data_IF_777483048261
#
_entry.id   IF_777483048261
#
_cell.length_a   1.000
_cell.length_b   1.000
_cell.length_c   1.000
_cell.angle_alpha   90.00
_cell.angle_beta   90.00
_cell.angle_gamma   90.00
#
_symmetry.space_group_name_H-M   'P 1'
#
loop_
_entity.id
_entity.type
_entity.pdbx_description
1 polymer ?
#
# COMPACT_ATOMS: atom_id res chain seq x y z
N UNK A 1 13.74 -25.83 -3.57
CA UNK A 1 12.21 -24.43 -3.50
C UNK A 1 12.55 -23.61 -4.38
N UNK A 2 10.97 -23.96 -5.23
CA UNK A 2 10.77 -23.02 -6.56
C UNK A 2 10.93 -21.96 -6.66
N UNK A 3 11.62 -21.24 -6.91
CA UNK A 3 12.29 -19.52 -6.77
C UNK A 3 10.90 -18.91 -7.02
N UNK A 4 9.93 -19.23 -8.06
CA UNK A 4 8.71 -18.34 -7.92
C UNK A 4 7.68 -18.49 -6.28
N UNK A 5 7.93 -19.88 -5.92
CA UNK A 5 6.79 -20.40 -4.49
C UNK A 5 7.68 -19.07 -3.56
N UNK A 6 9.18 -18.73 -3.34
CA UNK A 6 9.21 -18.38 -2.57
C UNK A 6 9.64 -16.25 -2.66
N UNK A 7 9.55 -16.06 -4.06
CA UNK A 7 8.87 -14.38 -4.35
C UNK A 7 7.37 -14.62 -3.75
N UNK A 8 6.20 -15.69 -4.09
CA UNK A 8 4.91 -15.06 -4.16
C UNK A 8 4.47 -14.75 -2.13
N UNK A 9 5.68 -16.12 -1.36
CA UNK A 9 5.78 -15.37 -0.31
C UNK A 9 6.32 -14.50 0.41
N UNK A 10 7.51 -13.77 -0.09
CA UNK A 10 7.95 -12.52 0.11
C UNK A 10 7.07 -11.29 -0.36
N UNK A 11 6.22 -11.15 -1.08
CA UNK A 11 4.79 -10.40 -1.95
C UNK A 11 4.04 -9.94 -0.69
N UNK A 12 3.79 -11.62 -0.46
CA UNK A 12 2.56 -11.93 0.63
C UNK A 12 3.11 -10.75 1.98
N UNK A 13 4.21 -11.45 2.50
CA UNK A 13 4.79 -10.56 3.75
C UNK A 13 4.85 -9.48 3.74
N UNK A 14 5.30 -8.68 2.73
CA UNK A 14 5.53 -7.23 2.41
C UNK A 14 4.05 -6.44 2.38
N UNK A 15 2.87 -7.61 1.50
CA UNK A 15 1.46 -6.39 1.55
C UNK A 15 0.70 -6.95 2.79
N UNK A 16 1.22 -7.78 4.02
CA UNK A 16 0.52 -7.68 4.96
C UNK A 16 1.12 -7.29 6.27
N UNK A 17 2.71 -6.45 5.69
CA UNK A 17 3.34 -5.52 6.48
C UNK A 17 2.70 -4.09 6.15
N UNK A 18 2.44 -4.10 5.21
CA UNK A 18 2.05 -3.14 4.18
C UNK A 18 0.31 -2.91 5.21
N UNK A 19 -0.37 -3.87 5.02
CA UNK A 19 -1.51 -3.32 5.23
C UNK A 19 -1.70 -2.96 6.88
N UNK A 20 -0.42 -4.20 7.77
CA UNK A 20 -0.63 -3.64 8.83
C UNK A 20 -0.11 -1.98 9.35
N UNK A 21 1.25 -1.46 8.84
CA UNK A 21 1.56 -0.04 8.51
C UNK A 21 0.39 0.96 8.40
N UNK A 22 -0.45 0.44 7.31
CA UNK A 22 -1.92 1.48 6.82
C UNK A 22 -3.06 1.49 7.87
N UNK A 23 -3.32 0.33 8.64
CA UNK A 23 -4.38 0.39 9.62
C UNK A 23 -4.42 1.04 11.08
N UNK A 24 -2.06 1.25 10.58
CA UNK A 24 -1.37 1.56 11.59
C UNK A 24 -1.94 3.34 11.66
N UNK A 25 -1.50 3.93 10.65
CA UNK A 25 -1.67 5.12 10.15
C UNK A 25 -3.02 5.69 9.89
N UNK A 26 -4.06 4.90 9.45
CA UNK A 26 -5.35 5.53 9.71
C UNK A 26 -5.56 4.95 11.27
N UNK A 27 -5.00 4.63 12.21
CA UNK A 27 -5.45 4.47 13.32
C UNK A 27 -5.16 6.00 14.16
N UNK A 28 -3.48 6.56 13.68
CA UNK A 28 -2.90 7.27 14.07
C UNK A 28 -3.72 9.05 13.15
N UNK A 29 -4.48 8.60 12.18
CA UNK A 29 -5.23 9.61 11.98
C UNK A 29 -6.32 9.99 11.88
N UNK A 30 -7.32 9.27 12.55
CA UNK A 30 -8.47 9.27 12.55
C UNK A 30 -9.08 10.19 13.61
N UNK A 31 -8.51 10.55 14.22
CA UNK A 31 -8.85 12.18 14.92
C UNK A 31 -8.59 13.23 14.09
N UNK A 32 -7.58 13.14 13.41
CA UNK A 32 -7.81 14.08 12.46
C UNK A 32 -8.18 14.34 11.01
N UNK A 33 -8.78 12.96 10.38
CA UNK A 33 -9.38 12.24 9.35
C UNK A 33 -11.51 12.79 9.83
N UNK A 34 -11.25 12.25 10.82
CA UNK A 34 -12.85 12.93 11.49
C UNK A 34 -13.31 14.54 11.64
N UNK A 35 -12.24 15.27 11.37
CA UNK A 35 -12.53 16.65 11.03
C UNK A 35 -12.32 17.37 9.53
N UNK A 36 -11.55 16.36 8.80
CA UNK A 36 -11.59 16.43 7.12
C UNK A 36 -12.59 16.24 7.01
N UNK A 37 -13.42 17.45 5.51
CA UNK A 37 -14.32 17.86 4.73
C UNK A 37 -14.75 16.47 4.03
N UNK A 38 -13.85 15.80 3.31
CA UNK A 38 -13.93 14.51 2.98
C UNK A 38 -13.81 13.84 3.65
N UNK A 39 -15.09 13.28 4.02
CA UNK A 39 -15.82 12.47 5.07
C UNK A 39 -14.96 10.79 5.42
N UNK A 40 -14.81 10.35 6.74
CA UNK A 40 -14.12 9.33 7.11
C UNK A 40 -14.29 8.13 6.67
N UNK A 41 -15.18 7.94 5.73
CA UNK A 41 -15.23 7.00 4.22
C UNK A 41 -13.97 6.79 3.51
N UNK A 42 -13.68 7.93 2.79
CA UNK A 42 -12.78 7.78 1.67
C UNK A 42 -11.56 7.54 2.02
N UNK A 43 -10.83 7.77 2.98
CA UNK A 43 -9.22 7.32 2.89
C UNK A 43 -9.42 5.91 3.35
N UNK A 44 -10.78 5.11 4.58
CA UNK A 44 -10.79 3.73 4.67
C UNK A 44 -11.37 3.00 3.48
N UNK A 45 -11.97 3.70 2.55
CA UNK A 45 -11.99 2.61 1.31
C UNK A 45 -11.18 2.61 0.45
N UNK A 46 -10.50 3.95 -0.03
CA UNK A 46 -9.95 4.03 -1.17
C UNK A 46 -8.33 3.41 -1.33
N UNK A 47 -7.49 3.38 0.42
CA UNK A 47 -6.71 3.24 0.97
C UNK A 47 -6.61 1.98 1.61
N UNK A 48 -7.89 1.39 2.34
CA UNK A 48 -7.78 0.07 2.41
C UNK A 48 -8.51 -1.02 2.25
N UNK A 49 -9.19 -0.58 0.65
CA UNK A 49 -9.92 -1.66 0.31
C UNK A 49 -8.83 -2.74 -0.59
N UNK A 50 -8.25 -1.50 -1.35
CA UNK A 50 -7.06 -1.99 -2.29
C UNK A 50 -6.36 -2.27 -1.87
N UNK A 51 -5.99 -2.35 -0.61
CA UNK A 51 -4.66 -3.09 -0.09
C UNK A 51 -4.88 -4.07 0.62
N UNK A 52 -6.09 -4.69 1.02
CA UNK A 52 -6.91 -6.18 1.42
C UNK A 52 -6.80 -6.85 -0.09
N UNK A 53 -7.35 -6.28 -0.81
CA UNK A 53 -6.90 -7.35 -2.46
C UNK A 53 -5.77 -7.48 -2.70
N UNK A 54 -4.67 -6.47 -2.59
CA UNK A 54 -3.36 -6.58 -3.03
C UNK A 54 -2.77 -8.03 -1.99
N UNK A 55 -2.81 -8.21 -0.32
CA UNK A 55 -2.94 -9.39 -0.14
C UNK A 55 -3.49 -10.31 -0.57
N UNK A 56 -4.41 -10.63 -0.63
CA UNK A 56 -5.10 -11.63 -1.04
C UNK A 56 -5.00 -12.16 -2.27
N UNK A 57 -3.97 -11.14 -3.49
CA UNK A 57 -3.65 -11.46 -4.94
C UNK A 57 -2.44 -12.11 -4.65
N UNK A 58 -1.33 -11.29 -3.63
CA UNK A 58 0.01 -12.30 -3.29
C UNK A 58 -0.20 -13.30 -2.67
N UNK A 59 -0.96 -13.55 -1.57
CA UNK A 59 -1.53 -14.83 -0.95
C UNK A 59 -1.75 -15.97 -2.00
N UNK A 60 -3.02 -15.33 -3.37
CA UNK A 60 -2.65 -16.52 -4.38
C UNK A 60 -1.83 -16.68 -5.34
N UNK A 61 -0.72 -15.92 -5.85
CA UNK A 61 0.76 -15.95 -6.19
C UNK A 61 1.06 -16.61 -5.55
N UNK A 62 1.20 -16.39 -4.10
CA UNK A 62 2.12 -17.94 -3.52
C UNK A 62 1.76 -18.77 -3.54
N UNK A 63 0.07 -19.29 -3.18
CA UNK A 63 -0.25 -20.66 -3.21
C UNK A 63 -0.16 -21.31 -4.34
N UNK A 64 -0.74 -21.08 -5.97
CA UNK A 64 -1.10 -21.25 -6.82
C UNK A 64 -0.45 -20.68 -7.89
N UNK A 65 1.05 -20.13 -8.30
CA UNK A 65 1.73 -19.48 -8.61
C UNK A 65 1.57 -20.14 -10.30
N UNK A 66 1.27 -21.12 -10.93
CA UNK A 66 0.55 -21.49 -12.78
C UNK A 66 -0.39 -20.73 -12.60
N UNK A 67 -1.68 -20.71 -11.82
CA UNK A 67 -3.22 -20.27 -12.80
C UNK A 67 -2.80 -18.87 -12.41
N UNK A 68 -2.16 -18.29 -11.33
CA UNK A 68 -2.28 -16.72 -10.96
C UNK A 68 -1.31 -16.26 -11.96
N UNK A 69 -0.28 -16.49 -12.70
CA UNK A 69 0.17 -15.82 -13.54
C UNK A 69 -0.50 -14.69 -14.19
N UNK A 70 -1.04 -14.93 -14.89
CA UNK A 70 -1.61 -13.60 -15.86
C UNK A 70 -2.20 -12.69 -15.56
N UNK A 71 -2.65 -12.47 -13.41
CA UNK A 71 -3.20 -11.39 -12.83
C UNK A 71 -2.37 -10.75 -12.48
N UNK A 72 -0.84 -11.07 -12.73
CA UNK A 72 0.20 -10.17 -12.20
C UNK A 72 0.72 -9.15 -13.02
N UNK A 73 -0.08 -8.86 -13.74
CA UNK A 73 0.04 -7.48 -14.88
C UNK A 73 -1.07 -6.66 -14.37
N UNK A 74 -2.48 -7.01 -13.51
CA UNK A 74 -3.50 -6.90 -13.29
C UNK A 74 -2.84 -6.33 -11.94
N UNK A 75 -1.94 -7.01 -10.94
CA UNK A 75 -1.73 -6.66 -9.80
C UNK A 75 -0.90 -5.53 -9.56
N UNK A 76 -0.38 -5.56 -10.93
CA UNK A 76 1.18 -4.37 -10.81
C UNK A 76 0.11 -3.20 -11.30
N UNK A 77 -0.39 -2.91 -11.95
CA UNK A 77 -1.61 -2.03 -12.37
C UNK A 77 -2.28 -1.02 -11.08
N UNK A 78 -2.94 -2.15 -10.09
CA UNK A 78 -3.80 -2.34 -8.78
C UNK A 78 -2.81 -1.35 -8.09
N UNK A 79 -1.32 -1.80 -7.84
CA UNK A 79 -0.24 -1.08 -7.27
C UNK A 79 0.15 -0.18 -7.34
N UNK A 80 0.25 0.58 -8.87
CA UNK A 80 0.61 1.73 -9.65
C UNK A 80 -0.73 2.47 -9.07
N UNK A 81 -2.24 2.50 -9.82
CA UNK A 81 -3.00 3.27 -8.45
C UNK A 81 -3.22 3.86 -7.57
N UNK A 82 -3.01 2.71 -6.52
CA UNK A 82 -2.76 2.46 -5.07
C UNK A 82 -1.94 3.51 -4.60
N UNK A 83 -0.81 3.33 -5.27
CA UNK A 83 0.56 4.78 -5.15
C UNK A 83 -0.17 5.96 -5.39
N UNK A 84 -0.57 5.95 -6.55
CA UNK A 84 -0.93 7.36 -7.41
C UNK A 84 -2.10 7.80 -6.44
N UNK A 85 -3.14 7.14 -6.19
CA UNK A 85 -4.05 7.34 -5.01
C UNK A 85 -3.90 7.89 -3.68
N UNK A 86 -2.56 7.55 -2.99
CA UNK A 86 -2.16 7.60 -1.57
C UNK A 86 -0.92 8.30 -1.61
N UNK A 87 -0.29 8.79 -3.20
CA UNK A 87 0.37 10.47 -3.06
C UNK A 87 -0.75 11.67 -3.44
N UNK A 88 -1.87 11.15 -4.28
CA UNK A 88 -2.98 12.37 -4.31
C UNK A 88 -3.62 13.15 -3.13
N UNK A 89 -4.06 11.68 -2.24
CA UNK A 89 -4.55 11.88 -0.73
C UNK A 89 -3.80 12.86 0.11
N UNK A 90 -2.19 12.28 0.20
CA UNK A 90 -1.33 13.01 0.91
C UNK A 90 -1.49 14.29 0.38
N UNK A 91 -0.85 14.70 -0.86
CA UNK A 91 -0.82 15.99 -1.39
C UNK A 91 -2.30 17.11 -1.06
N UNK A 92 -3.20 16.49 -1.46
CA UNK A 92 -4.82 16.88 -1.03
C UNK A 92 -5.12 17.60 0.41
N UNK A 93 -4.86 16.34 1.43
CA UNK A 93 -5.04 16.30 2.92
C UNK A 93 -3.31 16.89 3.64
N UNK A 94 -2.54 17.50 2.85
CA UNK A 94 -1.13 17.58 3.27
C UNK A 94 -1.39 18.87 4.42
N UNK A 95 -2.07 19.61 4.20
CA UNK A 95 -2.69 21.16 4.83
C UNK A 95 -3.16 20.36 6.41
N UNK A 96 -4.22 20.07 6.14
CA UNK A 96 -5.15 19.41 7.03
C UNK A 96 -4.43 18.31 8.17
N UNK A 97 -3.36 17.64 7.79
CA UNK A 97 -2.42 16.52 8.23
C UNK A 97 -1.60 17.53 9.13
N UNK A 98 -1.49 18.68 8.31
CA UNK A 98 -0.24 19.45 8.99
C UNK A 98 -0.82 20.59 10.29
N UNK A 99 -2.28 21.17 10.02
CA UNK A 99 -2.50 21.70 11.09
C UNK A 99 -3.46 20.63 12.11
N UNK A 100 -3.72 19.32 11.84
CA UNK A 100 -4.33 18.68 13.32
C UNK A 100 -3.38 18.22 13.56
N UNK A 101 -1.79 17.95 12.90
CA UNK A 101 -0.88 17.26 14.02
C UNK A 101 -0.02 18.29 14.73
N UNK A 102 -0.63 19.71 14.93
CA UNK A 102 -0.21 20.76 15.98
C UNK A 102 0.94 20.88 16.43
N UNK A 103 1.32 21.30 15.27
CA UNK A 103 3.49 21.64 15.54
C UNK A 103 3.99 20.19 16.16
N UNK A 104 3.06 18.85 16.16
CA UNK A 104 3.64 17.57 16.25
C UNK A 104 4.61 17.51 15.31
N UNK A 105 5.92 17.65 14.91
CA UNK A 105 6.47 17.80 13.85
C UNK A 105 6.87 16.18 14.11
N UNK A 106 6.98 15.16 14.60
CA UNK A 106 7.28 13.35 15.30
C UNK A 106 6.24 13.30 14.06
N UNK A 107 5.01 13.46 14.52
CA UNK A 107 3.76 12.95 14.29
C UNK A 107 3.83 13.50 12.54
N UNK A 108 4.47 14.67 12.20
CA UNK A 108 4.10 15.12 10.44
C UNK A 108 5.27 14.02 9.90
N UNK A 109 6.60 14.05 10.23
CA UNK A 109 7.50 13.07 9.84
C UNK A 109 7.32 11.25 9.64
N UNK A 110 6.50 11.05 10.74
CA UNK A 110 5.88 9.82 11.22
C UNK A 110 5.32 9.47 9.59
N UNK A 111 4.27 10.31 9.13
CA UNK A 111 2.77 10.01 8.56
C UNK A 111 3.95 10.34 6.89
N UNK A 112 4.70 11.48 7.06
CA UNK A 112 5.25 11.39 5.72
C UNK A 112 6.33 10.48 5.29
N UNK A 113 7.11 10.11 6.52
CA UNK A 113 7.76 8.78 5.96
C UNK A 113 7.13 7.54 5.76
N UNK A 114 6.27 7.38 6.51
CA UNK A 114 5.65 6.00 6.28
C UNK A 114 4.69 5.81 5.13
N UNK A 115 4.20 7.12 4.78
CA UNK A 115 3.87 7.25 3.29
C UNK A 115 4.86 7.19 2.24
N UNK A 116 5.86 7.80 2.20
CA UNK A 116 7.22 7.65 1.52
C UNK A 116 7.41 5.85 1.80
N UNK A 117 7.80 5.01 2.68
CA UNK A 117 8.55 3.77 2.75
C UNK A 117 7.35 2.99 1.98
N UNK A 118 6.11 3.26 2.23
CA UNK A 118 5.10 2.71 1.88
C UNK A 118 5.02 2.66 -0.46
N UNK A 119 5.18 3.96 -0.48
CA UNK A 119 5.04 3.91 -2.31
C UNK A 119 6.74 3.31 -2.36
N UNK A 120 7.84 3.12 -2.04
CA UNK A 120 9.33 2.91 -2.31
C UNK A 120 9.25 1.50 -2.10
N UNK A 121 8.18 0.48 -0.73
CA UNK A 121 8.15 -0.92 -1.13
C UNK A 121 7.23 -1.61 -2.17
N UNK A 122 6.50 -0.46 -2.89
CA UNK A 122 5.56 -0.91 -3.64
C UNK A 122 6.08 -0.64 -5.32
N UNK A 123 6.99 0.07 -5.10
CA UNK A 123 7.88 0.40 -6.48
C UNK A 123 8.71 -1.06 -6.75
N UNK A 124 9.04 -1.34 -5.63
CA UNK A 124 10.21 -2.64 -5.27
C UNK A 124 9.26 -3.86 -5.41
N UNK A 125 8.18 -3.99 -4.98
CA UNK A 125 7.29 -5.23 -5.24
C UNK A 125 7.19 -5.45 -6.81
N UNK A 126 6.51 -4.06 -7.30
CA UNK A 126 6.35 -4.15 -8.35
C UNK A 126 7.65 -4.28 -9.73
N UNK A 127 8.48 -3.75 -9.49
CA UNK A 127 10.44 -4.53 -10.06
C UNK A 127 10.32 -6.31 -9.94
N UNK A 128 10.37 -6.67 -8.63
CA UNK A 128 10.52 -7.93 -8.23
C UNK A 128 9.88 -8.55 -9.37
N UNK A 129 8.17 -8.07 -9.22
CA UNK A 129 7.19 -9.01 -10.10
C UNK A 129 7.40 -9.18 -11.22
N UNK A 130 8.08 -7.91 -12.19
CA UNK A 130 8.74 -8.01 -13.71
C UNK A 130 9.91 -8.76 -13.86
N UNK A 131 10.74 -8.47 -12.98
CA UNK A 131 11.89 -9.55 -13.34
C UNK A 131 11.36 -10.67 -13.16
N UNK A 132 10.44 -11.40 -12.15
CA UNK A 132 9.96 -12.85 -12.40
C UNK A 132 9.58 -12.89 -13.21
N UNK A 133 8.76 -12.08 -14.09
CA UNK A 133 8.36 -12.88 -15.40
C UNK A 133 8.86 -12.24 -16.75
N UNK A 134 10.15 -11.73 -16.70
CA UNK A 134 10.89 -11.00 -18.03
C UNK A 134 12.03 -12.31 -17.81
N UNK A 135 12.53 -12.99 -17.32
CA UNK A 135 13.40 -14.00 -16.91
C UNK A 135 13.09 -15.43 -17.65
N UNK A 136 12.65 -15.45 -18.91
CA UNK A 136 12.57 -16.28 -20.12
C UNK A 136 14.03 -16.24 -20.64
#
# INVERSE_FOLDING_TARGET
MNVRRSFGFALFLYDLVRLAALIGLLSLLRSSLASARLGNLFPLIALGSPNALFLLMSFFLWFRPADYAPFGNLYVAGKVLGITASVTWFILSFRDVFLSLGMDTLGTITVAGLTLALAVGDGISILLLRYSQGGR
#
